data_IF_564767080320
#
_entry.id   IF_564767080320
#
_cell.length_a   1.000
_cell.length_b   1.000
_cell.length_c   1.000
_cell.angle_alpha   90.00
_cell.angle_beta   90.00
_cell.angle_gamma   90.00
#
_symmetry.space_group_name_H-M   'P 1'
#
loop_
_entity.id
_entity.type
_entity.pdbx_description
1 polymer ?
#
# COMPACT_ATOMS: atom_id res chain seq x y z
N UNK A 1 41.70 -8.62 2.29
CA UNK A 1 40.18 -7.81 3.18
C UNK A 1 38.91 -7.74 2.36
N UNK A 2 38.50 -8.91 2.67
CA UNK A 2 37.17 -9.54 1.74
C UNK A 2 36.28 -8.32 2.12
N UNK A 3 35.87 -7.70 0.29
CA UNK A 3 35.04 -6.64 -0.02
C UNK A 3 33.07 -7.19 0.88
N UNK A 4 33.06 -6.78 2.09
CA UNK A 4 31.93 -6.32 3.08
C UNK A 4 30.91 -6.27 1.65
N UNK A 5 29.83 -7.11 1.35
CA UNK A 5 29.16 -7.12 0.18
C UNK A 5 28.08 -6.42 1.02
N UNK A 6 27.78 -5.28 0.85
CA UNK A 6 27.24 -3.67 0.78
C UNK A 6 26.20 -4.44 0.76
N UNK A 7 25.33 -4.47 1.76
CA UNK A 7 24.08 -5.20 1.85
C UNK A 7 22.93 -4.93 0.87
N UNK A 8 23.01 -5.51 0.22
CA UNK A 8 21.68 -5.37 -1.31
C UNK A 8 19.75 -5.02 -0.97
N UNK A 9 20.16 -4.14 0.26
CA UNK A 9 18.70 -3.69 0.15
C UNK A 9 18.75 -2.98 -1.21
N UNK A 10 17.53 -3.40 -1.94
CA UNK A 10 16.92 -2.94 -2.68
C UNK A 10 15.75 -2.03 -2.15
N UNK A 11 16.09 -0.64 -2.90
CA UNK A 11 15.72 0.59 -2.71
C UNK A 11 14.19 0.52 -2.04
N UNK A 12 14.08 0.37 -0.75
CA UNK A 12 12.53 -0.36 -0.63
C UNK A 12 11.69 0.75 -0.97
N UNK A 13 10.73 0.59 -2.30
CA UNK A 13 9.82 1.02 -2.87
C UNK A 13 9.17 2.06 -2.35
N UNK A 14 9.97 3.46 -2.88
CA UNK A 14 9.16 4.78 -2.89
C UNK A 14 7.82 5.20 -2.90
N UNK A 15 7.60 6.01 -2.32
CA UNK A 15 5.63 5.79 -2.16
C UNK A 15 5.65 6.26 -3.51
N UNK A 16 4.09 5.79 -3.76
CA UNK A 16 4.08 5.32 -5.19
C UNK A 16 3.51 6.86 -5.84
N UNK A 17 4.39 7.85 -6.25
CA UNK A 17 4.13 8.87 -6.46
C UNK A 17 3.10 9.27 -7.87
N UNK A 18 3.03 8.14 -8.35
CA UNK A 18 1.78 7.97 -9.90
C UNK A 18 0.90 7.89 -9.86
N UNK A 19 0.28 7.71 -8.31
CA UNK A 19 -1.07 7.95 -8.10
C UNK A 19 -1.16 9.04 -7.57
N UNK A 20 -0.58 9.27 -6.83
CA UNK A 20 -0.45 10.95 -6.83
C UNK A 20 -0.41 12.32 -7.73
N UNK A 21 0.32 11.55 -8.86
CA UNK A 21 0.22 12.43 -9.78
C UNK A 21 -1.25 12.17 -10.24
N UNK A 22 -1.66 11.25 -10.79
CA UNK A 22 -2.94 10.87 -11.65
C UNK A 22 -4.13 11.18 -10.81
N UNK A 23 -3.84 11.59 -9.69
CA UNK A 23 -4.86 11.84 -9.44
C UNK A 23 -4.89 13.45 -9.55
N UNK A 24 -4.04 14.20 -9.92
CA UNK A 24 -3.60 16.06 -9.85
C UNK A 24 -3.88 16.26 -10.98
N UNK A 25 -3.54 15.50 -11.77
CA UNK A 25 -3.50 15.16 -13.51
C UNK A 25 -5.80 15.37 -13.45
N UNK A 26 -6.17 14.23 -12.97
CA UNK A 26 -7.59 14.49 -12.87
C UNK A 26 -8.42 15.66 -12.24
N UNK A 27 -7.52 16.24 -11.05
CA UNK A 27 -8.30 17.48 -10.67
C UNK A 27 -8.22 18.77 -11.83
N UNK A 28 -7.60 18.82 -12.77
CA UNK A 28 -7.25 19.62 -13.67
C UNK A 28 -8.30 19.15 -15.29
N UNK A 29 -7.87 18.23 -15.37
CA UNK A 29 -8.82 17.49 -16.82
C UNK A 29 -8.97 16.35 -16.30
N UNK A 30 -10.55 15.86 -16.64
CA UNK A 30 -11.32 14.65 -16.29
C UNK A 30 -11.12 14.19 -17.92
N UNK A 31 -10.14 12.97 -18.11
CA UNK A 31 -9.61 12.19 -19.58
C UNK A 31 -10.27 10.70 -18.10
N UNK A 32 -11.39 9.99 -19.31
CA UNK A 32 -12.07 8.74 -18.87
C UNK A 32 -10.44 7.59 -18.67
N UNK A 33 -9.50 8.15 -19.43
CA UNK A 33 -8.32 6.82 -19.36
C UNK A 33 -7.34 7.10 -18.25
N UNK A 34 -7.45 8.23 -16.97
CA UNK A 34 -6.19 8.68 -16.49
C UNK A 34 -7.60 7.91 -15.11
N UNK A 35 -8.68 8.10 -15.47
CA UNK A 35 -9.84 7.32 -14.12
C UNK A 35 -9.58 6.23 -14.13
N UNK A 36 -9.60 5.45 -15.51
CA UNK A 36 -9.39 3.77 -15.16
C UNK A 36 -8.41 3.45 -14.54
N UNK A 37 -7.33 4.22 -15.27
CA UNK A 37 -5.27 3.76 -14.32
C UNK A 37 -5.66 4.22 -13.21
N UNK A 38 -6.17 5.34 -12.80
CA UNK A 38 -6.38 5.50 -11.00
C UNK A 38 -7.06 4.20 -10.30
N UNK A 39 -7.98 3.87 -10.99
CA UNK A 39 -8.70 3.13 -10.20
C UNK A 39 -8.51 1.54 -9.96
N UNK A 40 -7.86 1.08 -11.38
CA UNK A 40 -6.88 0.11 -10.92
C UNK A 40 -5.61 0.15 -10.02
N UNK A 41 -4.52 1.67 -10.41
CA UNK A 41 -3.59 1.47 -9.58
C UNK A 41 -4.12 1.60 -7.77
N UNK A 42 -5.14 1.83 -7.23
CA UNK A 42 -6.20 1.69 -6.57
C UNK A 42 -6.56 0.38 -5.65
N UNK A 43 -6.97 -0.38 -6.94
CA UNK A 43 -7.19 -1.76 -6.38
C UNK A 43 -5.95 -2.52 -6.24
N UNK A 44 -4.94 -2.65 -7.32
CA UNK A 44 -4.06 -3.53 -7.37
C UNK A 44 -3.16 -3.42 -5.63
N UNK A 45 -3.06 -2.12 -4.87
CA UNK A 45 -2.21 -1.38 -3.81
C UNK A 45 -3.41 -1.65 -2.57
N UNK A 46 -5.12 -2.12 -2.94
CA UNK A 46 -5.94 -2.39 -2.07
C UNK A 46 -5.66 -1.50 -1.18
N UNK A 47 -5.74 0.10 -1.56
CA UNK A 47 -5.70 1.95 -0.98
C UNK A 47 -7.09 1.94 -0.45
N UNK A 48 -7.83 1.08 0.58
CA UNK A 48 -9.30 1.48 0.40
C UNK A 48 -9.19 2.73 1.13
N UNK A 49 -9.05 3.59 1.80
CA UNK A 49 -9.18 4.73 2.65
C UNK A 49 -8.80 5.69 1.47
N UNK A 50 -7.81 5.31 0.30
CA UNK A 50 -7.27 6.83 -0.43
C UNK A 50 -8.49 6.87 -1.32
N UNK A 51 -8.72 5.54 -1.66
CA UNK A 51 -10.02 5.49 -3.01
C UNK A 51 -11.14 6.17 -2.68
N UNK A 52 -11.82 6.58 -1.23
CA UNK A 52 -12.94 7.08 -0.64
C UNK A 52 -12.69 8.59 -0.86
N UNK A 53 -11.62 9.12 -0.15
CA UNK A 53 -11.02 10.74 -0.21
C UNK A 53 -10.37 11.06 -1.74
N UNK A 54 -10.29 10.10 -2.65
CA UNK A 54 -10.06 10.39 -4.44
C UNK A 54 -11.31 10.78 -5.00
N UNK A 55 -12.65 9.63 -4.36
CA UNK A 55 -13.83 10.01 -4.66
C UNK A 55 -14.28 10.65 -3.85
N UNK A 56 -14.39 11.45 -3.05
CA UNK A 56 -14.92 12.53 -2.66
C UNK A 56 -14.16 14.09 -2.71
N UNK A 57 -13.12 14.14 -3.30
CA UNK A 57 -12.19 14.97 -4.08
C UNK A 57 -12.73 15.23 -5.16
N UNK A 58 -13.01 14.00 -6.39
CA UNK A 58 -12.75 13.97 -7.62
C UNK A 58 -14.78 14.54 -7.92
N UNK A 59 -14.98 14.36 -6.83
CA UNK A 59 -16.81 13.72 -6.40
C UNK A 59 -17.61 12.51 -7.22
N UNK A 60 -16.53 11.69 -7.55
CA UNK A 60 -16.44 10.45 -7.84
C UNK A 60 -17.88 9.19 -7.11
N UNK A 61 -18.79 8.82 -7.59
CA UNK A 61 -19.55 7.36 -7.01
C UNK A 61 -18.66 6.79 -6.44
N UNK A 62 -18.45 6.46 -5.50
CA UNK A 62 -17.81 5.27 -4.26
C UNK A 62 -18.37 3.75 -4.37
N UNK A 63 -17.62 2.78 -5.17
CA UNK A 63 -18.49 1.89 -5.52
C UNK A 63 -18.61 1.10 -4.21
N UNK A 64 -19.14 0.64 -3.54
CA UNK A 64 -19.39 0.17 -2.36
C UNK A 64 -18.94 -1.29 -2.12
N UNK A 65 -19.17 -2.42 -2.95
CA UNK A 65 -18.70 -3.69 -3.03
C UNK A 65 -16.92 -3.43 -3.70
N UNK A 66 -16.55 -2.92 -4.51
CA UNK A 66 -14.96 -2.57 -4.43
C UNK A 66 -14.63 -2.05 -3.02
N UNK A 67 -15.10 -1.47 -2.34
CA UNK A 67 -14.74 -0.65 -1.26
C UNK A 67 -14.25 -1.61 -0.19
N UNK A 68 -15.57 -2.62 -0.09
CA UNK A 68 -15.59 -3.70 1.00
C UNK A 68 -14.31 -4.80 0.47
N UNK A 69 -14.44 -5.27 -0.27
CA UNK A 69 -13.59 -5.94 -0.89
C UNK A 69 -12.14 -5.83 -0.67
N UNK A 70 -11.57 -4.73 -0.95
CA UNK A 70 -10.58 -3.91 -0.20
C UNK A 70 -10.24 -3.47 1.24
N UNK A 71 -11.45 -3.56 2.03
CA UNK A 71 -11.42 -3.57 3.25
C UNK A 71 -10.86 -4.89 4.31
N UNK A 72 -12.04 -5.98 3.17
CA UNK A 72 -11.66 -6.86 3.63
C UNK A 72 -10.47 -7.73 3.25
N UNK A 73 -9.45 -7.41 1.93
CA UNK A 73 -7.90 -7.56 2.01
C UNK A 73 -7.24 -7.15 2.75
N UNK A 74 -7.10 -5.92 3.37
CA UNK A 74 -6.19 -4.92 3.71
C UNK A 74 -6.60 -5.44 5.35
N UNK A 75 -7.74 -5.98 6.05
CA UNK A 75 -7.86 -6.56 7.11
C UNK A 75 -7.28 -7.74 7.32
N UNK A 76 -7.06 -8.45 6.33
CA UNK A 76 -6.38 -10.29 6.39
C UNK A 76 -5.26 -9.72 6.13
N UNK A 77 -4.74 -8.91 5.70
CA UNK A 77 -3.19 -8.62 5.36
C UNK A 77 -2.53 -7.91 6.84
N UNK A 78 -3.14 -6.87 7.34
CA UNK A 78 -2.85 -6.80 8.67
C UNK A 78 -3.02 -7.84 9.96
N UNK A 79 -3.51 -8.73 9.99
CA UNK A 79 -4.10 -9.75 10.85
C UNK A 79 -2.43 -11.11 10.39
N UNK A 80 -2.19 -10.67 9.03
CA UNK A 80 -1.34 -11.56 8.72
C UNK A 80 0.11 -11.56 9.81
N UNK A 81 0.04 -10.06 9.31
CA UNK A 81 1.56 -9.45 9.83
C UNK A 81 1.21 -9.28 11.11
N UNK A 82 0.34 -9.14 11.81
CA UNK A 82 0.17 -9.59 13.08
C UNK A 82 0.71 -10.54 13.82
N UNK A 83 0.04 -11.45 13.46
CA UNK A 83 0.76 -13.03 13.63
C UNK A 83 2.18 -13.37 13.70
N UNK A 84 2.39 -12.61 12.25
CA UNK A 84 4.23 -12.74 11.39
C UNK A 84 5.03 -12.47 13.16
N UNK A 85 4.74 -10.97 13.47
CA UNK A 85 5.00 -9.92 14.36
C UNK A 85 5.10 -10.93 15.73
N UNK A 86 3.97 -11.58 16.42
CA UNK A 86 3.84 -12.26 17.63
C UNK A 86 4.57 -13.71 17.47
N UNK A 87 4.85 -14.37 16.16
CA UNK A 87 5.47 -15.59 15.98
C UNK A 87 6.93 -15.38 16.25
N UNK A 88 7.52 -13.75 15.46
CA UNK A 88 8.57 -13.89 15.45
C UNK A 88 9.42 -12.66 16.97
N UNK A 89 8.16 -12.16 17.91
CA UNK A 89 8.63 -11.71 18.89
C UNK A 89 8.61 -13.31 20.26
N UNK A 90 7.82 -14.01 19.74
CA UNK A 90 8.03 -15.47 20.86
C UNK A 90 9.14 -16.27 20.29
N UNK A 91 9.83 -16.52 19.07
CA UNK A 91 10.59 -17.59 18.95
C UNK A 91 11.82 -17.29 18.01
N UNK A 92 12.31 -16.06 17.42
CA UNK A 92 12.91 -15.63 16.68
C UNK A 92 14.06 -14.46 17.29
N UNK A 93 14.95 -14.27 16.22
CA UNK A 93 15.84 -13.00 17.00
C UNK A 93 15.31 -11.81 16.89
N UNK A 94 16.03 -10.41 17.55
CA UNK A 94 15.62 -9.31 17.29
C UNK A 94 15.38 -8.72 15.87
N UNK A 95 16.13 -9.18 14.81
CA UNK A 95 16.30 -8.96 13.40
C UNK A 95 15.24 -9.23 12.89
N UNK A 96 14.73 -10.17 12.91
CA UNK A 96 13.51 -11.11 12.54
C UNK A 96 11.85 -9.82 13.23
N UNK A 97 12.01 -9.54 14.25
CA UNK A 97 10.94 -8.86 14.71
C UNK A 97 11.03 -7.34 14.09
N UNK A 98 12.40 -6.82 14.05
CA UNK A 98 12.41 -5.91 13.00
C UNK A 98 12.17 -5.97 11.91
N UNK A 99 12.44 -6.32 11.19
CA UNK A 99 11.62 -6.80 9.64
C UNK A 99 10.43 -7.37 9.69
N UNK A 100 9.69 -8.11 11.05
CA UNK A 100 8.12 -8.01 10.30
C UNK A 100 7.40 -6.47 10.84
N UNK A 101 7.90 -5.82 11.70
CA UNK A 101 7.44 -4.56 11.91
C UNK A 101 7.72 -3.30 10.43
N UNK A 102 9.01 -3.89 9.96
CA UNK A 102 9.41 -2.59 8.94
C UNK A 102 8.08 -3.37 7.30
N UNK A 103 7.92 -4.62 7.10
CA UNK A 103 6.77 -5.21 6.42
C UNK A 103 5.72 -4.64 6.83
N UNK A 104 5.28 -4.29 7.93
CA UNK A 104 3.90 -4.21 8.30
C UNK A 104 3.86 -2.29 8.12
N UNK A 105 4.65 -1.84 8.40
CA UNK A 105 5.00 -0.41 8.05
C UNK A 105 4.95 0.19 6.31
N UNK A 106 5.64 -0.70 5.95
CA UNK A 106 5.73 -0.76 4.52
C UNK A 106 4.15 -0.72 3.57
N UNK A 107 3.61 -1.55 4.30
CA UNK A 107 2.41 -1.95 3.47
C UNK A 107 1.10 -0.87 3.90
N UNK A 108 0.92 0.01 5.60
CA UNK A 108 0.46 1.26 6.11
C UNK A 108 1.07 2.41 5.45
N UNK A 109 1.82 2.31 4.79
CA UNK A 109 2.41 3.31 3.92
C UNK A 109 1.63 4.33 2.69
#
# INVERSE_FOLDING_TARGET
METEKLDSEEPKKNPDLDISQLKFSLTLQETDEEKKELEKALFDNDMAPYYEIVCDDLGWKVDADILKEMKEKNTKALEEFDKEIEYAASNSSSIEVKEAYLNKANYLR
#
